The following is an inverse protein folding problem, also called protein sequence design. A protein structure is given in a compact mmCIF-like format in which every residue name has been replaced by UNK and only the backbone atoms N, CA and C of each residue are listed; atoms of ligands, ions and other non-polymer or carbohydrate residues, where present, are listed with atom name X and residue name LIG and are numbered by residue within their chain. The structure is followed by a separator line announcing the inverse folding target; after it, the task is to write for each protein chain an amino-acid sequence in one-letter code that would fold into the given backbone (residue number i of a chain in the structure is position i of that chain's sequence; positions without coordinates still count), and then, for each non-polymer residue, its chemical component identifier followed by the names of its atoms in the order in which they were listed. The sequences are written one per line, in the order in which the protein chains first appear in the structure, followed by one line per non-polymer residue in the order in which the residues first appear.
data_IF_891012197855
#
_entry.id   IF_891012197855
#
_cell.length_a   1.000
_cell.length_b   1.000
_cell.length_c   1.000
_cell.angle_alpha   90.00
_cell.angle_beta   90.00
_cell.angle_gamma   90.00
#
_symmetry.space_group_name_H-M   'P 1'
#
loop_
_entity.id
_entity.type
_entity.pdbx_description
1 polymer ?
#
# COMPACT_ATOMS: atom_id res chain seq x y z
N UNK A 1 15.18 7.75 -14.22
CA UNK A 1 13.42 7.52 -14.06
C UNK A 1 13.14 6.38 -14.52
N UNK A 2 12.33 5.57 -14.11
CA UNK A 2 11.85 4.91 -15.37
C UNK A 2 10.34 5.19 -15.63
N UNK A 3 10.02 5.28 -14.88
CA UNK A 3 8.42 6.06 -15.14
C UNK A 3 8.18 7.54 -14.95
N UNK A 4 7.17 8.73 -15.43
CA UNK A 4 7.06 10.09 -15.12
C UNK A 4 6.24 9.69 -13.52
N UNK A 5 6.39 10.51 -12.61
CA UNK A 5 5.35 10.76 -11.84
C UNK A 5 4.35 10.97 -11.36
N UNK A 6 3.82 11.29 -12.50
CA UNK A 6 2.06 11.91 -13.27
C UNK A 6 1.69 10.45 -13.41
N UNK A 7 2.66 9.17 -14.28
CA UNK A 7 2.05 8.18 -14.26
C UNK A 7 1.93 7.41 -13.28
N UNK A 8 3.09 7.59 -12.22
CA UNK A 8 2.56 6.67 -11.38
C UNK A 8 1.34 7.41 -10.28
N UNK A 9 1.28 8.60 -9.94
CA UNK A 9 0.04 9.05 -9.17
C UNK A 9 -1.36 8.36 -9.84
N UNK A 10 -1.81 8.16 -11.37
CA UNK A 10 -2.63 7.95 -12.14
C UNK A 10 -3.19 6.72 -12.18
N UNK A 11 -1.59 6.06 -11.78
CA UNK A 11 -2.11 4.23 -11.52
C UNK A 11 -2.25 4.10 -9.94
N UNK A 12 -2.26 4.71 -9.06
CA UNK A 12 -2.92 4.61 -7.74
C UNK A 12 -4.06 5.36 -7.30
N UNK A 13 -4.43 5.79 -8.66
CA UNK A 13 -6.14 6.39 -8.39
C UNK A 13 -6.63 5.33 -8.38
N UNK A 14 -7.78 5.20 -6.99
CA UNK A 14 -8.81 4.13 -6.58
C UNK A 14 -9.21 4.02 -8.21
N UNK A 15 -10.13 3.34 -9.15
CA UNK A 15 -10.61 2.78 -10.20
C UNK A 15 -11.47 2.09 -9.68
N UNK A 16 -11.99 1.05 -8.44
CA UNK A 16 -13.22 0.49 -7.77
C UNK A 16 -13.29 0.94 -6.88
N UNK A 17 -14.21 1.15 -6.40
CA UNK A 17 -15.52 0.88 -5.33
C UNK A 17 -14.94 0.05 -3.75
N UNK A 18 -14.93 0.02 -3.24
CA UNK A 18 -14.56 -0.71 -1.76
C UNK A 18 -15.40 -1.90 -1.85
N UNK A 19 -15.46 -3.06 -2.51
CA UNK A 19 -15.98 -4.30 -2.45
C UNK A 19 -15.37 -5.78 -2.00
N UNK A 20 -16.34 -7.02 -1.36
CA UNK A 20 -15.53 -8.14 -0.62
C UNK A 20 -14.74 -8.43 -2.02
N UNK A 21 -13.55 -8.98 -1.65
CA UNK A 21 -12.69 -9.43 -2.80
C UNK A 21 -13.18 -11.01 -2.55
N UNK A 22 -13.28 -12.22 -3.30
CA UNK A 22 -13.73 -13.20 -3.24
C UNK A 22 -12.84 -13.93 -2.80
N UNK A 23 -11.70 -13.58 -3.22
CA UNK A 23 -10.44 -14.42 -3.32
C UNK A 23 -9.51 -14.64 -1.65
N UNK A 24 -9.76 -13.27 -1.34
CA UNK A 24 -9.25 -12.92 -0.34
C UNK A 24 -10.16 -12.26 0.73
N UNK A 25 -11.44 -12.80 0.46
CA UNK A 25 -12.34 -12.69 1.44
C UNK A 25 -12.47 -11.59 2.62
N UNK A 26 -12.09 -10.64 2.14
CA UNK A 26 -11.30 -9.30 2.85
C UNK A 26 -11.82 -8.06 1.74
N UNK A 27 -12.06 -6.98 2.66
CA UNK A 27 -12.98 -5.75 1.74
C UNK A 27 -11.30 -5.03 1.29
N UNK A 28 -11.57 -4.90 0.16
CA UNK A 28 -10.54 -4.34 -0.98
C UNK A 28 -10.96 -3.37 -1.74
N UNK A 29 -10.19 -2.39 -2.20
CA UNK A 29 -9.85 -1.56 -2.64
C UNK A 29 -9.02 -1.51 -4.05
N UNK A 30 -9.17 -1.52 -5.42
CA UNK A 30 -8.04 -1.43 -6.25
C UNK A 30 -7.97 -0.22 -7.37
N UNK A 31 -6.99 0.34 -7.78
CA UNK A 31 -6.42 0.77 -8.82
C UNK A 31 -6.06 0.03 -9.98
N UNK A 32 -5.28 0.91 -10.98
CA UNK A 32 -4.79 0.55 -12.38
C UNK A 32 -3.91 -0.56 -12.39
N UNK A 33 -3.76 -1.42 -11.85
CA UNK A 33 -3.09 -2.76 -11.68
C UNK A 33 -2.29 -3.16 -10.20
N UNK A 34 -2.94 -2.43 -8.81
CA UNK A 34 -2.51 -2.47 -7.08
C UNK A 34 -3.87 -2.73 -6.40
N UNK A 35 -3.40 -3.27 -5.78
CA UNK A 35 -4.29 -3.75 -4.32
C UNK A 35 -4.04 -1.94 -3.63
N UNK A 36 -5.09 -1.83 -3.19
CA UNK A 36 -5.09 -0.47 -2.61
C UNK A 36 -5.42 -1.00 -1.06
N UNK A 37 -4.82 -0.24 -0.28
CA UNK A 37 -4.74 -0.27 1.65
C UNK A 37 -6.37 0.04 2.14
N UNK A 38 -6.56 0.30 3.13
CA UNK A 38 -7.59 0.74 3.71
C UNK A 38 -7.59 0.96 4.96
N UNK A 39 -8.59 1.56 6.19
CA UNK A 39 -9.18 2.19 7.51
C UNK A 39 -10.02 1.77 8.01
N UNK A 40 -10.31 0.71 9.19
CA UNK A 40 -8.94 1.06 9.88
C UNK A 40 -8.25 0.32 9.96
N UNK A 41 -8.57 -1.00 9.43
CA UNK A 41 -7.43 -2.31 8.95
C UNK A 41 -7.43 -2.63 7.63
N UNK A 42 -6.56 -2.05 6.95
CA UNK A 42 -6.32 -2.85 5.54
C UNK A 42 -5.28 -3.80 5.37
N UNK A 43 -5.06 -4.72 4.17
CA UNK A 43 -4.18 -5.67 3.27
C UNK A 43 -2.85 -5.29 4.37
N UNK A 44 -2.34 -4.40 4.13
CA UNK A 44 -0.94 -3.64 4.66
C UNK A 44 -0.66 -3.69 6.10
N UNK A 45 -1.49 -3.47 6.92
CA UNK A 45 -1.70 -3.03 8.10
C UNK A 45 -2.49 -1.93 8.47
N UNK A 46 -2.93 -1.59 9.59
CA UNK A 46 -3.83 -0.67 10.12
C UNK A 46 -3.01 0.75 9.66
N UNK A 47 -4.43 1.56 9.51
CA UNK A 47 -4.12 3.34 8.64
C UNK A 47 -3.24 3.67 7.53
N UNK A 48 -3.32 1.98 6.76
CA UNK A 48 -2.94 2.12 5.50
C UNK A 48 -3.81 3.01 3.74
N UNK A 49 -4.76 3.59 4.15
CA UNK A 49 -5.69 4.35 3.26
C UNK A 49 -4.98 4.36 2.13
N UNK A 50 -3.64 4.90 1.83
CA UNK A 50 -2.91 5.42 1.08
C UNK A 50 -2.17 4.26 0.61
N UNK A 51 -2.15 3.49 0.78
CA UNK A 51 -0.63 2.69 0.46
C UNK A 51 -1.39 1.26 -0.77
N UNK A 52 -0.76 1.50 -1.91
CA UNK A 52 -0.58 0.47 -2.81
C UNK A 52 0.53 -0.55 -3.07
N UNK A 53 0.18 -1.56 -3.22
CA UNK A 53 1.18 -2.51 -3.58
C UNK A 53 0.74 -3.85 -4.62
N UNK A 54 0.73 -4.99 -4.56
CA UNK A 54 0.29 -6.30 -4.46
C UNK A 54 0.80 -7.35 -3.75
N UNK A 55 -0.17 -8.52 -3.68
CA UNK A 55 0.43 -9.87 -3.17
C UNK A 55 0.37 -10.94 -3.81
N UNK A 56 1.64 -11.56 -3.81
CA UNK A 56 2.15 -12.54 -4.59
C UNK A 56 1.39 -14.12 -3.83
N UNK A 57 1.56 -14.95 -4.72
CA UNK A 57 1.42 -16.34 -4.31
C UNK A 57 1.85 -16.42 -2.80
N UNK A 58 1.64 -17.18 -2.23
CA UNK A 58 2.28 -17.69 -0.59
C UNK A 58 2.13 -16.69 0.05
N UNK A 59 3.35 -15.87 0.69
CA UNK A 59 3.43 -14.89 1.78
C UNK A 59 4.72 -13.56 0.71
N UNK A 60 4.14 -13.53 -0.36
CA UNK A 60 4.98 -12.18 -1.17
C UNK A 60 4.30 -10.81 -0.99
N UNK A 61 4.33 -9.91 -0.47
CA UNK A 61 3.89 -9.07 0.14
C UNK A 61 5.29 -7.74 -0.25
N UNK A 62 4.46 -6.84 -1.57
CA UNK A 62 5.28 -5.73 -1.87
C UNK A 62 4.08 -4.68 -2.10
N UNK A 63 4.73 -3.45 -1.13
CA UNK A 63 4.10 -2.22 -1.42
C UNK A 63 4.19 -0.94 -0.70
N UNK A 64 4.01 0.22 -1.01
CA UNK A 64 4.57 1.40 -0.91
C UNK A 64 3.33 2.24 -0.19
N UNK A 65 3.38 2.64 1.33
CA UNK A 65 2.88 3.79 1.85
C UNK A 65 3.60 5.06 1.21
N UNK A 66 3.12 6.11 0.98
CA UNK A 66 3.38 7.63 1.09
C UNK A 66 3.23 8.80 2.39
N UNK A 67 2.02 7.87 2.92
CA UNK A 67 1.43 8.60 4.29
C UNK A 67 2.99 8.52 5.02
N UNK A 68 3.44 7.33 4.76
CA UNK A 68 4.77 6.88 6.07
C UNK A 68 6.21 7.26 5.48
N UNK A 69 6.26 7.37 4.22
CA UNK A 69 7.33 7.08 3.12
C UNK A 69 7.99 6.23 2.89
N UNK A 70 7.17 4.81 3.58
CA UNK A 70 7.88 3.68 3.06
C UNK A 70 7.78 2.77 2.07
N UNK A 71 8.88 2.02 1.59
CA UNK A 71 8.26 0.89 0.74
C UNK A 71 8.57 -0.15 1.04
N UNK A 72 8.13 -1.12 1.40
CA UNK A 72 8.59 -2.78 2.09
C UNK A 72 7.72 -3.79 0.75
N UNK A 73 9.25 -4.63 0.93
CA UNK A 73 8.75 -5.69 0.37
C UNK A 73 9.07 -7.10 1.08
N UNK A 74 8.65 -8.21 1.54
CA UNK A 74 8.37 -9.45 2.14
C UNK A 74 8.39 -10.44 1.27
N UNK A 75 9.85 -10.63 1.47
CA UNK A 75 9.34 -12.22 -0.15
C UNK A 75 9.94 -13.29 1.02
N UNK A 76 9.55 -14.39 0.63
CA UNK A 76 9.66 -15.64 1.46
C UNK A 76 9.36 -16.82 0.89
N UNK A 77 10.19 -17.85 0.53
CA UNK A 77 10.14 -19.15 -0.20
C UNK A 77 9.17 -19.97 0.73
N UNK A 78 8.54 -19.84 1.57
CA UNK A 78 7.83 -20.91 2.72
C UNK A 78 6.55 -21.38 1.87
N UNK A 79 5.84 -22.35 2.22
CA UNK A 79 5.14 -22.91 1.39
C UNK A 79 3.61 -22.31 2.17
N UNK A 80 2.60 -21.77 1.46
CA UNK A 80 1.55 -21.15 1.49
C UNK A 80 0.56 -21.70 2.25
N UNK A 81 1.03 -23.13 3.09
CA UNK A 81 -0.25 -23.56 3.90
C UNK A 81 -0.51 -22.92 4.89
N UNK A 82 -1.44 -22.19 5.25
CA UNK A 82 -2.52 -21.70 5.82
C UNK A 82 -1.89 -22.33 7.17
N UNK A 83 -0.74 -21.80 7.97
CA UNK A 83 0.31 -21.85 8.72
C UNK A 83 0.45 -20.35 10.15
N UNK A 84 1.10 -21.18 10.93
CA UNK A 84 1.61 -20.02 12.32
C UNK A 84 2.45 -18.78 11.73
N UNK A 85 2.37 -18.54 10.64
CA UNK A 85 3.39 -17.34 10.44
C UNK A 85 2.54 -16.44 9.73
N UNK A 86 1.13 -16.63 9.79
CA UNK A 86 -0.12 -15.29 9.85
C UNK A 86 -0.41 -13.89 11.09
N UNK A 87 -0.04 -15.07 12.53
CA UNK A 87 0.01 -14.09 13.69
C UNK A 87 1.15 -13.69 13.21
N UNK A 88 2.31 -14.29 13.28
CA UNK A 88 3.43 -12.79 13.00
C UNK A 88 3.58 -12.04 11.72
N UNK A 89 2.63 -12.69 10.99
CA UNK A 89 2.58 -11.31 10.03
C UNK A 89 1.98 -10.44 10.51
N UNK A 90 0.54 -10.41 10.88
CA UNK A 90 -0.18 -9.65 11.36
C UNK A 90 0.78 -8.29 12.41
N UNK A 91 2.08 -9.11 12.98
CA UNK A 91 2.35 -8.20 14.49
C UNK A 91 2.83 -7.44 13.57
N UNK A 92 4.02 -8.38 12.31
CA UNK A 92 5.01 -7.67 11.52
C UNK A 92 4.18 -6.36 10.90
N UNK A 93 3.11 -6.50 10.87
CA UNK A 93 2.15 -4.97 9.66
C UNK A 93 1.82 -3.94 10.57
N UNK A 94 1.32 -4.94 12.26
CA UNK A 94 1.05 -3.40 13.03
C UNK A 94 2.11 -3.11 13.28
N UNK A 95 3.49 -3.48 13.62
CA UNK A 95 4.81 -3.04 14.42
C UNK A 95 5.36 -1.96 13.03
N UNK A 96 5.39 -2.33 11.68
CA UNK A 96 5.53 -1.41 10.78
C UNK A 96 4.11 -0.90 10.71
N UNK A 97 3.34 -0.47 11.25
CA UNK A 97 2.48 0.49 11.05
C UNK A 97 2.70 1.78 12.22
N UNK A 98 3.05 0.44 13.16
CA UNK A 98 3.32 1.73 14.73
C UNK A 98 4.78 2.34 14.92
N UNK A 99 5.45 1.91 14.27
CA UNK A 99 7.11 2.34 14.63
C UNK A 99 7.30 2.91 13.32
N UNK A 100 6.77 3.13 12.11
CA UNK A 100 6.71 4.11 11.16
C UNK A 100 5.97 5.59 11.49
N UNK A 101 6.05 6.27 11.89
CA UNK A 101 5.03 7.29 11.90
C UNK A 101 4.85 8.02 10.42
N UNK A 102 3.61 8.33 10.56
CA UNK A 102 3.28 9.22 9.36
C UNK A 102 4.09 10.75 9.35
N UNK A 103 4.21 11.16 7.88
CA UNK A 103 5.50 12.03 7.33
C UNK A 103 4.06 13.41 6.63
N UNK A 104 4.86 14.24 7.26
CA UNK A 104 3.84 15.43 6.64
C UNK A 104 4.04 15.81 5.16
N UNK A 105 2.64 16.30 4.41
CA UNK A 105 2.80 15.90 3.27
C UNK A 105 3.22 16.33 2.32
N UNK A 106 4.21 17.79 3.20
CA UNK A 106 5.45 18.81 2.68
C UNK A 106 6.50 17.66 2.41
N UNK A 107 7.41 16.65 3.02
CA UNK A 107 8.07 16.18 3.30
C UNK A 107 8.56 14.57 2.96
N UNK A 108 6.57 14.57 2.08
CA UNK A 108 6.62 13.19 1.16
C UNK A 108 7.54 13.06 0.40
N UNK A 109 8.37 12.33 -0.05
CA UNK A 109 8.93 11.64 -1.52
C UNK A 109 8.10 11.85 -2.95
N UNK A 110 8.65 12.21 -4.08
CA UNK A 110 7.51 11.76 -5.16
C UNK A 110 6.61 12.77 -5.58
N UNK A 111 5.83 12.34 -6.25
CA UNK A 111 4.29 12.74 -6.51
C UNK A 111 3.54 13.34 -5.02
N UNK A 112 3.50 12.18 -4.31
CA UNK A 112 3.27 11.77 -2.89
C UNK A 112 2.74 13.37 -1.67
N UNK A 113 4.20 14.06 -2.28
CA UNK A 113 4.48 15.17 -1.42
C UNK A 113 3.91 16.76 -2.05
N UNK A 114 5.63 17.43 -2.06
CA UNK A 114 5.22 18.62 -2.72
C UNK A 114 5.16 19.37 -3.85
N UNK A 115 5.09 17.54 -4.86
CA UNK A 115 4.88 17.70 -6.24
C UNK A 115 3.73 18.03 -6.86
N UNK A 116 3.01 17.44 -5.76
CA UNK A 116 1.24 17.43 -6.02
C UNK A 116 0.47 18.54 -5.96
N UNK A 117 0.83 19.52 -4.94
CA UNK A 117 0.53 21.35 -5.16
C UNK A 117 0.70 21.27 -6.38
N UNK A 118 2.17 21.48 -6.63
CA UNK A 118 2.27 22.18 -8.35
C UNK A 118 1.80 21.53 -9.27
N UNK A 119 1.32 20.34 -9.37
CA UNK A 119 0.53 19.65 -10.43
C UNK A 119 -0.89 20.66 -10.27
N UNK A 120 -1.64 20.21 -9.12
CA UNK A 120 -2.86 21.11 -9.55
C UNK A 120 -2.77 22.56 -9.65
N UNK A 121 -1.88 23.27 -9.35
CA UNK A 121 -1.30 25.06 -9.72
C UNK A 121 -0.88 24.81 -11.07
N UNK A 122 -0.19 24.03 -11.89
CA UNK A 122 -0.31 23.75 -13.49
C UNK A 122 -1.80 23.53 -13.92
N UNK A 123 -2.98 24.02 -13.69
CA UNK A 123 -3.80 23.86 -14.69
C UNK A 123 -4.46 24.84 -14.11
#
# INVERSE_FOLDING_TARGET
KIFDPKTVLRATIETSRMSIDSTLLAPMRYSTGFMLGANPVGLFGPMTSNAFGHIGFSNIFCWADPQRDISVSILNSGKSVVGTHLPALGNLLYQISKNCDKVLTKDRRSVFGHDLAKIHAAH
#
